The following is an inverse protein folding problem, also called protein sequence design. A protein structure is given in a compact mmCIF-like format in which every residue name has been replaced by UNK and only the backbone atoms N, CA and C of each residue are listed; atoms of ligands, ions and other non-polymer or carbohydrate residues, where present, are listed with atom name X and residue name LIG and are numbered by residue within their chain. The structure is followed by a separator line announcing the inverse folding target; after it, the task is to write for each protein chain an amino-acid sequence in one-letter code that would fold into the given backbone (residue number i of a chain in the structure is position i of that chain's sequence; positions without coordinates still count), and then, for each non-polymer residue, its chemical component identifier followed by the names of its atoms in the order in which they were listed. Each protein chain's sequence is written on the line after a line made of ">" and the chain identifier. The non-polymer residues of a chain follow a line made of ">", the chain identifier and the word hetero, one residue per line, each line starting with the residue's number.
data_IF_722803280488
#
_entry.id   IF_722803280488
#
_cell.length_a   1.000
_cell.length_b   1.000
_cell.length_c   1.000
_cell.angle_alpha   90.00
_cell.angle_beta   90.00
_cell.angle_gamma   90.00
#
_symmetry.space_group_name_H-M   'P 1'
#
loop_
_entity.id
_entity.type
_entity.pdbx_description
1 polymer ?
#
# COMPACT_ATOMS: atom_id res chain seq x y z
N UNK A 1 -13.12 10.76 10.88
CA UNK A 1 -13.91 10.96 12.04
C UNK A 1 -15.32 10.66 11.08
N UNK A 2 -16.05 9.32 11.29
CA UNK A 2 -16.54 8.58 10.66
C UNK A 2 -18.08 8.70 11.46
N UNK A 3 -19.52 9.05 11.31
CA UNK A 3 -20.67 9.31 12.56
C UNK A 3 -21.44 8.07 11.89
N UNK A 4 -21.26 6.71 12.55
CA UNK A 4 -22.37 6.09 12.67
C UNK A 4 -23.25 6.53 13.87
N UNK A 5 -24.63 6.43 12.94
CA UNK A 5 -25.76 6.63 14.00
C UNK A 5 -27.12 5.83 13.38
N UNK A 6 -27.66 4.96 13.06
CA UNK A 6 -29.00 4.16 12.89
C UNK A 6 -30.03 4.32 13.96
N UNK A 7 -31.22 3.96 13.90
CA UNK A 7 -32.49 3.98 15.09
C UNK A 7 -32.68 2.22 15.36
N UNK A 8 -32.43 2.85 17.10
CA UNK A 8 -33.75 2.03 17.82
C UNK A 8 -35.12 2.48 18.37
N UNK A 9 -35.79 1.89 19.01
CA UNK A 9 -36.35 0.86 19.43
C UNK A 9 -37.53 0.62 18.51
N UNK A 10 -38.07 -0.60 18.22
CA UNK A 10 -38.63 -1.72 19.37
C UNK A 10 -39.45 -1.62 20.22
N UNK A 11 -40.60 -2.51 20.17
CA UNK A 11 -41.13 -2.68 20.98
C UNK A 11 -41.94 -4.36 20.85
N UNK A 12 -41.92 -4.92 21.66
CA UNK A 12 -42.88 -6.47 22.35
C UNK A 12 -42.88 -7.71 21.39
N UNK A 13 -42.86 -8.83 22.25
CA UNK A 13 -42.22 -9.78 21.33
C UNK A 13 -44.14 -10.48 21.26
N UNK A 14 -44.38 -11.60 21.20
CA UNK A 14 -45.57 -12.03 20.76
C UNK A 14 -46.23 -13.32 22.07
N UNK A 15 -47.22 -13.88 21.52
CA UNK A 15 -48.17 -14.79 22.32
C UNK A 15 -49.45 -15.31 21.12
N UNK A 16 -49.53 -16.88 21.33
CA UNK A 16 -50.46 -17.38 20.25
C UNK A 16 -51.09 -17.68 21.14
N UNK A 17 -52.60 -17.82 21.04
CA UNK A 17 -53.84 -18.75 21.27
C UNK A 17 -54.34 -19.91 20.20
N UNK A 18 -54.08 -20.95 20.14
CA UNK A 18 -54.56 -22.18 19.92
C UNK A 18 -55.73 -22.37 20.91
N UNK A 19 -56.69 -22.49 19.76
CA UNK A 19 -57.89 -23.39 21.08
C UNK A 19 -59.08 -24.03 19.33
N UNK A 20 -58.89 -24.69 19.32
CA UNK A 20 -60.03 -26.01 19.10
C UNK A 20 -59.65 -27.44 19.70
N UNK A 21 -60.72 -28.23 19.76
CA UNK A 21 -61.61 -28.48 19.17
C UNK A 21 -62.83 -29.25 20.82
N UNK A 22 -64.02 -28.32 20.74
CA UNK A 22 -65.40 -29.73 21.67
C UNK A 22 -66.26 -30.04 21.11
N UNK A 23 -66.14 -31.42 20.52
CA UNK A 23 -67.53 -32.34 20.70
C UNK A 23 -67.89 -32.22 21.92
N UNK A 24 -69.38 -32.46 22.29
CA UNK A 24 -70.23 -32.80 23.09
C UNK A 24 -71.52 -33.05 22.65
N UNK A 25 -72.18 -34.65 22.59
CA UNK A 25 -73.45 -34.78 23.07
C UNK A 25 -73.06 -36.60 23.35
N UNK A 26 -74.40 -37.02 24.19
CA UNK A 26 -75.43 -36.90 24.58
C UNK A 26 -74.81 -36.89 26.56
N UNK A 27 -75.35 -37.86 27.17
CA UNK A 27 -76.59 -37.89 27.39
C UNK A 27 -77.16 -38.52 29.05
N UNK A 28 -78.40 -39.47 28.93
CA UNK A 28 -78.84 -39.87 30.61
C UNK A 28 -78.82 -38.56 31.55
N UNK A 29 -80.03 -39.16 32.68
CA UNK A 29 -80.75 -40.19 33.23
C UNK A 29 -82.11 -39.70 33.47
N UNK A 30 -83.06 -40.31 34.38
CA UNK A 30 -84.72 -40.70 34.69
C UNK A 30 -84.79 -40.25 35.88
N UNK A 31 -85.98 -39.59 36.42
CA UNK A 31 -87.48 -40.18 37.24
C UNK A 31 -87.93 -38.94 37.64
N UNK A 32 -89.42 -39.41 36.97
CA UNK A 32 -90.26 -40.26 37.74
C UNK A 32 -90.87 -39.82 39.27
N UNK A 33 -91.86 -39.39 38.84
CA UNK A 33 -93.19 -39.88 40.23
C UNK A 33 -94.35 -39.33 39.45
N UNK A 34 -95.20 -40.25 38.82
CA UNK A 34 -95.95 -41.26 39.37
C UNK A 34 -97.56 -40.73 40.35
N UNK A 35 -98.66 -41.17 39.84
CA UNK A 35 -100.15 -40.52 40.30
C UNK A 35 -101.25 -41.74 39.50
N UNK A 36 -101.78 -42.63 40.10
CA UNK A 36 -102.72 -43.41 40.17
C UNK A 36 -103.39 -43.84 40.82
N UNK A 37 -105.07 -44.63 41.40
CA UNK A 37 -105.34 -44.94 40.52
C UNK A 37 -107.29 -44.84 40.35
N UNK A 38 -108.47 -45.55 40.04
CA UNK A 38 -108.72 -46.35 39.82
C UNK A 38 -109.81 -46.70 38.33
N UNK A 39 -110.37 -48.32 38.28
CA UNK A 39 -109.95 -49.30 37.54
C UNK A 39 -110.59 -49.64 36.26
N UNK A 40 -109.96 -50.49 35.42
CA UNK A 40 -110.73 -51.64 34.53
C UNK A 40 -111.82 -51.41 33.67
N UNK A 41 -110.96 -51.64 32.35
CA UNK A 41 -111.68 -53.14 31.85
C UNK A 41 -110.69 -53.95 31.22
N UNK A 42 -110.88 -55.07 30.06
CA UNK A 42 -109.54 -55.88 30.18
C UNK A 42 -109.64 -56.12 28.56
N UNK A 43 -108.24 -56.42 28.02
CA UNK A 43 -108.21 -57.50 26.92
C UNK A 43 -109.05 -57.04 26.06
N UNK A 44 -108.05 -57.46 24.63
CA UNK A 44 -107.32 -58.26 24.32
C UNK A 44 -106.21 -57.77 23.62
N UNK A 45 -104.85 -59.07 23.14
CA UNK A 45 -104.04 -58.81 21.67
C UNK A 45 -104.30 -59.70 21.01
N UNK A 46 -104.44 -58.57 19.58
CA UNK A 46 -104.95 -59.08 18.36
C UNK A 46 -103.31 -59.06 17.33
N UNK A 47 -103.56 -60.09 16.04
CA UNK A 47 -102.74 -59.98 15.36
C UNK A 47 -102.27 -58.63 14.47
N UNK A 48 -102.57 -57.57 14.21
CA UNK A 48 -102.03 -56.55 14.12
C UNK A 48 -100.79 -55.84 13.96
N UNK A 49 -100.45 -56.38 15.38
CA UNK A 49 -98.95 -55.58 16.05
C UNK A 49 -97.42 -56.07 15.34
N UNK A 50 -97.63 -57.10 14.74
CA UNK A 50 -96.70 -58.14 14.17
C UNK A 50 -96.60 -56.99 12.58
N UNK A 51 -97.74 -57.02 11.86
CA UNK A 51 -97.53 -56.00 10.89
C UNK A 51 -97.36 -55.08 10.48
N UNK A 52 -97.99 -54.20 11.59
CA UNK A 52 -97.28 -52.90 12.14
C UNK A 52 -95.13 -52.80 12.62
N UNK A 53 -95.03 -53.73 13.47
CA UNK A 53 -93.38 -54.25 13.51
C UNK A 53 -92.85 -54.04 11.88
N UNK A 54 -93.81 -55.10 11.51
CA UNK A 54 -92.48 -55.39 9.65
C UNK A 54 -92.82 -54.27 8.82
N UNK A 55 -93.80 -53.46 9.28
CA UNK A 55 -93.75 -52.14 8.28
C UNK A 55 -93.10 -51.20 8.91
N UNK A 56 -92.82 -50.74 10.37
CA UNK A 56 -91.57 -49.78 10.73
C UNK A 56 -90.38 -50.88 10.69
N UNK A 57 -90.10 -52.05 10.33
CA UNK A 57 -88.81 -52.38 10.06
C UNK A 57 -88.53 -52.52 8.73
N UNK A 58 -88.92 -52.46 7.40
CA UNK A 58 -89.14 -52.06 6.30
C UNK A 58 -88.34 -50.62 6.15
N UNK A 59 -89.53 -49.74 6.91
CA UNK A 59 -89.39 -48.40 6.98
C UNK A 59 -87.65 -47.64 7.38
N UNK A 60 -87.28 -48.47 8.71
CA UNK A 60 -86.02 -48.33 9.36
C UNK A 60 -84.69 -48.80 8.81
N UNK A 61 -85.19 -49.62 7.32
CA UNK A 61 -84.47 -50.40 7.10
C UNK A 61 -84.01 -49.64 5.63
N UNK A 62 -84.88 -49.20 4.98
CA UNK A 62 -84.91 -47.93 3.95
C UNK A 62 -83.93 -46.72 4.33
N UNK A 63 -84.40 -46.44 5.50
CA UNK A 63 -84.14 -45.24 5.83
C UNK A 63 -82.70 -45.37 5.85
N UNK A 64 -82.26 -46.49 6.99
CA UNK A 64 -80.93 -46.59 6.98
C UNK A 64 -79.68 -47.11 5.38
N UNK A 65 -80.45 -47.82 4.48
CA UNK A 65 -79.85 -47.61 3.11
C UNK A 65 -80.06 -46.10 3.12
N UNK A 66 -80.82 -45.50 2.92
CA UNK A 66 -80.70 -43.98 2.21
C UNK A 66 -79.80 -43.21 2.84
N UNK A 67 -79.68 -43.40 4.33
CA UNK A 67 -78.87 -42.71 5.20
C UNK A 67 -76.94 -42.95 4.92
N UNK A 68 -77.11 -44.31 4.67
CA UNK A 68 -75.80 -44.87 3.91
C UNK A 68 -75.43 -44.31 2.51
N UNK A 69 -76.43 -44.16 2.16
CA UNK A 69 -75.89 -43.77 0.33
C UNK A 69 -75.55 -42.51 0.35
N UNK A 70 -75.95 -41.29 0.89
CA UNK A 70 -76.01 -40.09 1.36
C UNK A 70 -74.60 -40.11 2.24
N UNK A 71 -74.42 -41.21 3.14
CA UNK A 71 -72.78 -40.55 3.92
C UNK A 71 -71.95 -41.26 2.91
N UNK A 72 -71.94 -42.27 2.05
CA UNK A 72 -71.02 -42.60 0.98
C UNK A 72 -71.15 -41.41 -0.43
N UNK A 73 -72.12 -40.83 -0.47
CA UNK A 73 -72.38 -39.94 -1.65
C UNK A 73 -71.26 -38.61 -1.28
N UNK A 74 -71.56 -38.05 -0.03
CA UNK A 74 -70.82 -37.47 1.24
C UNK A 74 -69.10 -37.28 0.86
N UNK A 75 -68.58 -38.71 0.93
CA UNK A 75 -67.62 -39.37 1.18
C UNK A 75 -66.79 -39.00 -0.52
N UNK A 76 -67.42 -39.74 -1.39
CA UNK A 76 -66.65 -39.54 -2.86
C UNK A 76 -67.12 -38.05 -3.57
N UNK A 77 -67.76 -37.34 -2.63
CA UNK A 77 -67.84 -35.61 -3.15
C UNK A 77 -66.23 -34.84 -1.77
N UNK A 78 -66.20 -35.65 -1.14
CA UNK A 78 -65.00 -35.24 0.11
C UNK A 78 -63.91 -35.59 -0.57
N UNK A 79 -63.88 -36.34 -1.47
CA UNK A 79 -62.53 -37.05 -1.52
C UNK A 79 -61.91 -36.46 -2.73
N UNK A 80 -63.02 -36.07 -4.05
CA UNK A 80 -62.93 -35.27 -5.08
C UNK A 80 -62.53 -33.92 -4.94
N UNK A 81 -63.16 -33.29 -3.81
CA UNK A 81 -63.18 -32.10 -3.36
C UNK A 81 -61.55 -32.09 -2.77
N UNK A 82 -60.43 -33.01 -1.94
CA UNK A 82 -59.55 -33.26 -1.57
C UNK A 82 -58.47 -33.50 -2.65
N UNK A 83 -58.72 -34.26 -3.71
CA UNK A 83 -58.29 -34.21 -4.89
C UNK A 83 -57.76 -33.55 -5.85
N UNK A 84 -58.80 -32.48 -6.58
CA UNK A 84 -59.38 -31.04 -6.80
C UNK A 84 -58.00 -30.07 -6.21
N UNK A 85 -58.48 -29.88 -5.05
CA UNK A 85 -57.79 -28.76 -4.19
C UNK A 85 -56.41 -29.29 -3.87
N UNK A 86 -55.79 -30.96 -4.33
CA UNK A 86 -54.69 -31.19 -3.99
C UNK A 86 -53.67 -30.68 -5.52
N UNK A 87 -54.44 -31.05 -6.77
CA UNK A 87 -53.92 -30.79 -8.23
C UNK A 87 -54.27 -29.27 -8.25
N UNK A 88 -54.88 -28.40 -7.53
CA UNK A 88 -54.92 -26.72 -8.09
C UNK A 88 -53.74 -26.32 -7.05
N UNK A 89 -53.45 -26.71 -6.20
CA UNK A 89 -52.29 -26.39 -5.03
C UNK A 89 -51.60 -26.95 -5.81
N UNK A 90 -50.72 -28.16 -6.63
CA UNK A 90 -49.58 -28.59 -6.80
C UNK A 90 -49.61 -27.36 -8.33
N UNK A 91 -50.22 -27.12 -9.00
CA UNK A 91 -50.83 -26.21 -10.47
C UNK A 91 -50.08 -24.70 -9.98
N UNK A 92 -50.58 -24.29 -8.69
CA UNK A 92 -50.46 -23.30 -8.07
C UNK A 92 -49.06 -22.84 -7.81
N UNK A 93 -48.60 -23.72 -6.90
CA UNK A 93 -47.37 -23.62 -6.46
C UNK A 93 -45.77 -23.88 -7.71
N UNK A 94 -46.48 -24.47 -9.03
CA UNK A 94 -45.97 -24.83 -9.98
C UNK A 94 -45.54 -23.33 -10.81
N UNK A 95 -46.90 -22.91 -11.36
CA UNK A 95 -46.86 -21.22 -11.34
C UNK A 95 -45.97 -20.27 -10.66
N UNK A 96 -46.21 -20.15 -9.13
CA UNK A 96 -45.69 -19.72 -8.70
C UNK A 96 -43.78 -19.88 -9.06
N UNK A 97 -43.23 -21.19 -8.92
CA UNK A 97 -41.92 -21.02 -9.15
C UNK A 97 -41.61 -20.67 -10.60
N UNK A 98 -42.75 -21.13 -11.60
CA UNK A 98 -42.02 -20.53 -12.69
C UNK A 98 -41.82 -18.82 -12.88
N UNK A 99 -43.12 -18.05 -12.01
CA UNK A 99 -42.44 -17.03 -12.00
C UNK A 99 -41.45 -15.74 -11.34
N UNK A 100 -41.28 -16.89 -10.36
CA UNK A 100 -39.90 -16.68 -9.74
C UNK A 100 -38.96 -16.86 -10.71
N UNK A 101 -38.54 -18.00 -11.39
CA UNK A 101 -37.65 -18.13 -11.99
C UNK A 101 -37.31 -17.33 -13.44
N UNK A 102 -38.71 -17.04 -13.99
CA UNK A 102 -38.27 -15.98 -15.22
C UNK A 102 -37.87 -14.59 -14.28
N UNK A 103 -38.68 -13.74 -13.20
CA UNK A 103 -38.10 -12.74 -12.52
C UNK A 103 -36.26 -12.88 -12.22
N UNK A 104 -36.27 -13.63 -11.72
CA UNK A 104 -34.51 -14.09 -11.25
C UNK A 104 -33.53 -14.22 -12.43
N UNK A 105 -34.16 -14.79 -13.56
CA UNK A 105 -33.65 -15.19 -14.91
C UNK A 105 -33.50 -13.64 -15.52
N UNK A 106 -34.53 -12.41 -15.50
CA UNK A 106 -34.28 -11.37 -16.20
C UNK A 106 -33.64 -10.23 -15.26
N UNK A 107 -34.26 -10.81 -14.16
CA UNK A 107 -33.20 -9.68 -13.36
C UNK A 107 -31.31 -10.02 -13.16
N UNK A 108 -31.22 -11.64 -13.31
CA UNK A 108 -29.87 -11.84 -13.01
C UNK A 108 -29.33 -11.15 -14.62
N UNK A 109 -29.83 -11.49 -15.89
CA UNK A 109 -29.63 -11.01 -17.04
C UNK A 109 -29.40 -8.98 -16.98
N UNK A 110 -30.13 -8.55 -16.75
CA UNK A 110 -30.31 -7.06 -16.83
C UNK A 110 -28.68 -6.85 -15.77
N UNK A 111 -28.87 -7.35 -14.61
CA UNK A 111 -27.54 -6.96 -14.12
C UNK A 111 -26.13 -7.48 -14.33
N UNK A 112 -26.30 -8.62 -15.06
CA UNK A 112 -24.64 -8.83 -15.86
C UNK A 112 -24.68 -7.81 -16.86
N UNK A 113 -25.63 -7.60 -17.46
CA UNK A 113 -25.46 -6.16 -18.29
C UNK A 113 -24.90 -5.18 -17.87
N UNK A 114 -25.23 -4.97 -17.22
CA UNK A 114 -24.95 -3.60 -15.79
C UNK A 114 -23.20 -3.67 -15.74
N UNK A 115 -23.43 -4.53 -14.73
CA UNK A 115 -21.87 -5.07 -14.53
C UNK A 115 -20.84 -4.96 -15.82
N UNK A 116 -21.25 -5.49 -16.79
CA UNK A 116 -20.49 -5.24 -18.05
C UNK A 116 -20.43 -4.42 -18.69
N UNK A 117 -21.15 -3.63 -18.71
CA UNK A 117 -21.07 -2.40 -18.87
C UNK A 117 -20.52 -1.48 -18.56
N UNK A 118 -20.26 -1.28 -16.99
CA UNK A 118 -19.88 -0.89 -16.08
C UNK A 118 -18.27 -0.70 -15.74
N UNK A 119 -17.76 -2.61 -16.28
CA UNK A 119 -16.41 -2.65 -16.15
C UNK A 119 -16.06 -2.05 -17.61
N UNK A 120 -16.27 -2.67 -18.32
CA UNK A 120 -15.96 -1.94 -19.88
C UNK A 120 -15.81 -0.24 -19.54
N UNK A 121 -17.10 0.73 -19.27
CA UNK A 121 -16.62 1.96 -18.62
C UNK A 121 -15.19 2.31 -18.39
N UNK A 122 -15.20 1.24 -17.00
CA UNK A 122 -13.75 1.18 -16.30
C UNK A 122 -12.64 0.78 -17.10
N UNK A 123 -12.86 0.05 -17.53
CA UNK A 123 -11.47 -0.09 -18.49
C UNK A 123 -11.25 1.37 -19.11
N UNK A 124 -12.00 1.28 -20.27
CA UNK A 124 -11.60 2.72 -21.10
C UNK A 124 -11.01 3.82 -20.69
N UNK A 125 -11.76 4.09 -19.29
CA UNK A 125 -11.29 5.63 -18.52
C UNK A 125 -9.79 5.05 -17.84
N UNK A 126 -9.36 3.87 -17.15
CA UNK A 126 -8.21 3.72 -16.93
C UNK A 126 -7.00 3.74 -18.22
N UNK A 127 -7.46 3.09 -19.54
CA UNK A 127 -6.59 3.26 -21.03
C UNK A 127 -6.33 4.77 -20.94
N UNK A 128 -7.59 5.64 -21.09
CA UNK A 128 -7.20 6.85 -21.42
C UNK A 128 -6.45 7.63 -20.60
N UNK A 129 -6.58 7.33 -19.09
CA UNK A 129 -5.45 7.86 -17.96
C UNK A 129 -4.31 7.24 -18.06
N UNK A 130 -3.78 6.17 -18.68
CA UNK A 130 -2.47 5.55 -18.66
C UNK A 130 -1.75 6.19 -20.11
N UNK A 131 -2.88 6.18 -21.00
CA UNK A 131 -2.41 7.18 -22.43
C UNK A 131 -2.09 8.47 -22.10
N UNK A 132 -2.54 9.30 -21.38
CA UNK A 132 -2.48 10.79 -20.94
C UNK A 132 -1.06 10.69 -20.06
N UNK A 133 -0.88 10.04 -19.33
CA UNK A 133 0.43 9.83 -18.19
C UNK A 133 1.16 9.41 -19.08
N UNK A 134 0.90 8.39 -19.88
CA UNK A 134 2.41 8.35 -21.11
C UNK A 134 2.64 9.52 -21.55
N UNK A 135 1.99 9.91 -22.08
CA UNK A 135 1.97 11.19 -23.27
C UNK A 135 2.85 12.37 -22.38
N UNK A 136 2.26 12.58 -21.08
CA UNK A 136 3.02 13.37 -20.19
C UNK A 136 4.51 13.30 -19.71
N UNK A 137 4.64 11.91 -19.33
CA UNK A 137 5.94 11.41 -18.76
C UNK A 137 7.07 11.71 -20.17
N UNK A 138 6.55 11.31 -21.43
CA UNK A 138 7.41 11.19 -22.73
C UNK A 138 7.66 12.91 -23.31
N UNK A 139 6.72 13.70 -22.98
CA UNK A 139 6.82 15.49 -23.35
C UNK A 139 7.83 15.66 -21.98
N UNK A 140 7.57 15.08 -20.82
CA UNK A 140 8.42 15.85 -19.49
C UNK A 140 10.04 15.29 -20.30
N UNK A 141 10.32 13.84 -20.61
CA UNK A 141 11.70 13.25 -21.21
C UNK A 141 12.24 14.14 -21.91
N UNK A 142 11.32 14.53 -23.11
CA UNK A 142 11.62 15.12 -23.95
C UNK A 142 12.15 16.61 -23.49
N UNK A 143 11.76 17.04 -22.97
CA UNK A 143 12.21 18.40 -22.04
C UNK A 143 13.34 18.57 -20.97
N UNK A 144 13.47 17.48 -20.50
CA UNK A 144 15.02 16.94 -19.71
C UNK A 144 15.90 16.75 -20.29
N UNK A 145 15.46 15.78 -21.57
CA UNK A 145 16.72 16.09 -22.53
C UNK A 145 17.61 17.31 -23.46
N UNK A 146 16.30 17.88 -23.50
CA UNK A 146 16.58 19.35 -24.05
C UNK A 146 17.50 20.37 -23.16
N UNK A 147 17.32 19.68 -21.82
CA UNK A 147 17.89 20.38 -20.53
C UNK A 147 19.29 20.18 -20.37
N UNK A 148 19.19 18.50 -20.43
CA UNK A 148 20.40 18.20 -20.01
C UNK A 148 21.67 18.73 -20.76
N UNK A 149 21.24 18.38 -22.67
CA UNK A 149 22.31 19.38 -23.71
C UNK A 149 22.48 20.66 -23.76
N UNK A 150 21.57 21.27 -22.74
CA UNK A 150 21.72 22.96 -22.55
C UNK A 150 23.03 22.46 -21.34
N UNK A 151 23.03 21.87 -20.48
CA UNK A 151 24.07 21.90 -19.27
C UNK A 151 25.27 21.17 -19.66
N UNK A 152 25.42 19.93 -20.40
CA UNK A 152 26.45 19.42 -21.15
C UNK A 152 26.74 20.49 -21.87
N UNK A 153 26.58 21.37 -22.86
CA UNK A 153 27.33 22.22 -23.76
C UNK A 153 27.66 23.23 -22.80
N UNK A 154 27.33 23.78 -21.47
CA UNK A 154 27.72 24.83 -21.06
C UNK A 154 29.19 24.33 -19.99
N UNK A 155 28.80 23.01 -19.75
CA UNK A 155 29.63 22.49 -18.65
C UNK A 155 31.18 21.88 -19.70
N UNK A 156 30.96 21.47 -21.20
CA UNK A 156 32.15 22.00 -21.83
C UNK A 156 32.88 22.72 -22.00
N UNK A 157 31.99 23.96 -21.97
CA UNK A 157 33.08 25.50 -22.17
C UNK A 157 33.69 25.55 -21.03
N UNK A 158 32.77 25.40 -20.12
CA UNK A 158 33.40 25.62 -18.26
C UNK A 158 34.91 24.39 -18.42
N UNK A 159 34.78 23.30 -18.52
CA UNK A 159 35.78 22.46 -18.84
C UNK A 159 36.73 23.36 -19.47
N UNK A 160 36.91 23.43 -20.45
CA UNK A 160 37.48 24.14 -21.28
C UNK A 160 38.15 25.20 -21.07
N UNK A 161 37.74 26.20 -20.15
CA UNK A 161 38.18 27.24 -19.48
C UNK A 161 39.06 27.13 -18.38
N UNK A 162 38.72 25.73 -17.62
CA UNK A 162 38.98 25.08 -16.48
C UNK A 162 40.44 24.68 -17.14
N UNK A 163 40.69 23.60 -18.21
CA UNK A 163 42.09 23.32 -18.53
C UNK A 163 43.15 24.70 -19.10
N UNK A 164 42.52 25.44 -19.87
CA UNK A 164 43.44 26.59 -20.44
C UNK A 164 43.83 27.62 -19.24
N UNK A 165 42.86 27.66 -17.86
CA UNK A 165 43.73 27.52 -16.94
C UNK A 165 44.81 27.42 -16.12
N UNK A 166 44.44 25.65 -15.88
CA UNK A 166 45.55 24.97 -15.84
C UNK A 166 46.98 24.81 -16.38
N UNK A 167 46.93 24.88 -17.53
CA UNK A 167 48.01 24.87 -18.66
C UNK A 167 48.42 26.14 -18.35
N UNK A 168 48.04 27.69 -18.40
CA UNK A 168 48.67 28.68 -17.98
C UNK A 168 49.20 28.45 -16.30
N UNK A 169 48.66 27.67 -15.79
CA UNK A 169 49.21 27.49 -14.35
C UNK A 169 50.63 27.10 -14.54
N UNK A 170 50.50 25.83 -15.23
CA UNK A 170 51.55 24.81 -15.57
C UNK A 170 52.79 25.59 -15.95
N UNK A 171 52.57 26.11 -17.23
CA UNK A 171 53.44 26.94 -17.68
C UNK A 171 54.21 28.34 -16.66
N UNK A 172 53.39 28.82 -16.35
CA UNK A 172 53.89 29.72 -15.40
C UNK A 172 54.97 29.23 -14.12
N UNK A 173 54.67 28.52 -13.47
CA UNK A 173 55.12 27.79 -12.49
C UNK A 173 56.70 26.74 -13.48
N UNK A 174 56.64 26.78 -14.19
CA UNK A 174 57.90 26.28 -15.11
C UNK A 174 58.49 27.07 -15.03
N UNK A 175 58.24 28.27 -16.24
CA UNK A 175 58.91 29.15 -16.32
C UNK A 175 59.74 29.95 -15.32
N UNK A 176 58.96 29.79 -14.05
CA UNK A 176 59.49 30.80 -12.91
C UNK A 176 60.43 29.95 -12.46
N UNK A 177 60.21 28.60 -12.07
CA UNK A 177 61.52 27.22 -11.80
C UNK A 177 62.64 27.83 -12.02
N UNK A 178 62.17 27.48 -14.24
CA UNK A 178 63.52 27.37 -14.73
C UNK A 178 64.21 29.37 -14.65
N UNK A 179 63.72 30.26 -14.71
CA UNK A 179 64.31 31.47 -14.43
C UNK A 179 65.01 31.85 -12.59
N UNK A 180 64.32 31.50 -11.85
CA UNK A 180 64.76 30.97 -10.63
C UNK A 180 66.23 30.19 -10.28
N UNK A 181 66.42 29.23 -11.09
CA UNK A 181 67.15 28.47 -10.92
C UNK A 181 68.10 29.41 -11.71
N UNK A 182 68.11 29.26 -12.63
CA UNK A 182 69.26 30.14 -13.99
C UNK A 182 69.87 31.70 -12.98
N UNK A 183 68.69 32.71 -12.47
CA UNK A 183 69.71 33.21 -12.11
C UNK A 183 70.13 32.98 -10.60
N UNK A 184 69.89 31.88 -10.11
CA UNK A 184 70.74 31.38 -8.51
C UNK A 184 72.12 30.50 -9.57
N UNK A 185 72.08 30.21 -10.46
CA UNK A 185 73.23 29.98 -11.66
C UNK A 185 74.26 30.95 -11.73
N UNK A 186 73.77 32.03 -12.58
CA UNK A 186 74.17 32.55 -13.04
C UNK A 186 75.03 33.82 -11.91
N UNK A 187 73.91 34.18 -10.40
CA UNK A 187 74.67 34.77 -9.36
C UNK A 187 75.97 33.42 -9.31
N UNK A 188 75.70 32.21 -9.23
CA UNK A 188 76.87 31.49 -8.40
C UNK A 188 78.12 31.72 -9.80
N UNK A 189 77.59 31.87 -10.37
CA UNK A 189 79.03 31.56 -11.47
C UNK A 189 79.51 32.88 -11.48
N UNK A 190 78.68 34.15 -11.39
CA UNK A 190 79.30 35.52 -11.03
C UNK A 190 80.31 35.61 -9.83
N UNK A 191 79.72 34.76 -8.92
CA UNK A 191 80.32 35.35 -7.20
C UNK A 191 81.03 34.10 -6.84
N UNK A 192 81.01 33.22 -8.07
CA UNK A 192 82.24 32.07 -7.35
C UNK A 192 83.33 32.09 -8.02
N UNK A 193 83.89 32.85 -8.84
CA UNK A 193 85.25 33.53 -9.23
C UNK A 193 85.85 34.68 -8.23
N UNK A 194 84.81 35.06 -7.01
CA UNK A 194 84.85 35.96 -6.23
C UNK A 194 85.14 35.13 -4.85
N UNK A 195 85.56 34.07 -4.92
CA UNK A 195 86.38 33.44 -4.10
C UNK A 195 87.60 33.64 -3.37
N UNK A 196 87.64 34.73 -2.89
CA UNK A 196 88.51 35.92 -2.15
C UNK A 196 89.57 35.54 -1.25
N UNK A 197 90.26 34.78 -1.52
CA UNK A 197 91.29 34.54 -0.70
C UNK A 197 92.17 35.01 0.14
N UNK A 198 91.95 35.88 1.31
CA UNK A 198 92.53 36.98 1.77
C UNK A 198 93.94 36.93 1.56
N UNK A 199 94.38 37.90 0.42
CA UNK A 199 95.79 38.39 0.55
C UNK A 199 97.13 38.17 1.66
N UNK A 200 96.41 38.29 2.82
CA UNK A 200 97.70 37.86 3.72
C UNK A 200 96.51 36.91 4.94
N UNK A 201 95.68 35.80 4.22
CA UNK A 201 95.30 35.21 5.14
C UNK A 201 95.56 33.99 5.34
N UNK A 202 96.94 33.20 5.04
CA UNK A 202 97.84 32.12 4.88
C UNK A 202 98.53 32.31 6.06
N UNK A 203 99.52 33.84 6.45
CA UNK A 203 100.20 34.31 7.30
C UNK A 203 99.13 35.00 8.58
N UNK A 204 98.55 35.21 8.23
CA UNK A 204 97.31 35.86 9.88
C UNK A 204 96.56 34.38 10.50
N UNK A 205 96.68 33.24 9.61
CA UNK A 205 96.43 31.99 10.23
C UNK A 205 97.76 31.30 10.75
N UNK A 206 98.83 31.66 10.11
CA UNK A 206 100.04 31.18 10.93
C UNK A 206 100.55 31.74 11.76
N UNK A 207 99.91 33.27 12.21
CA UNK A 207 100.68 34.05 13.27
C UNK A 207 99.39 33.82 13.78
N UNK A 208 98.53 33.46 14.01
CA UNK A 208 97.49 33.04 15.21
C UNK A 208 97.32 32.07 15.96
N UNK A 209 97.65 30.40 14.81
CA UNK A 209 98.13 29.55 15.16
C UNK A 209 99.59 29.41 16.21
N UNK A 210 100.89 30.82 15.84
CA UNK A 210 102.17 30.74 16.56
C UNK A 210 101.90 31.11 17.73
N UNK A 211 101.35 32.31 18.08
CA UNK A 211 100.90 32.91 19.24
C UNK A 211 100.16 31.96 20.05
N UNK A 212 98.91 31.39 19.83
CA UNK A 212 98.33 30.15 20.68
C UNK A 212 99.02 29.03 20.96
N UNK A 213 100.56 28.33 20.54
CA UNK A 213 101.16 27.63 20.63
C UNK A 213 102.44 28.17 21.80
N UNK A 214 102.62 29.25 21.32
CA UNK A 214 103.89 30.04 22.18
C UNK A 214 103.45 31.10 23.19
N UNK A 215 102.19 30.74 23.93
CA UNK A 215 101.79 31.74 24.96
C UNK A 215 102.83 32.07 26.13
N UNK A 216 102.96 33.52 26.29
CA UNK A 216 103.34 34.04 27.14
C UNK A 216 104.90 34.14 26.54
N UNK A 217 105.56 33.74 25.05
CA UNK A 217 106.96 33.92 24.48
C UNK A 217 106.58 34.76 22.95
N UNK A 218 105.99 35.27 22.87
CA UNK A 218 104.99 36.22 21.70
C UNK A 218 106.46 36.41 20.75
N UNK A 219 107.17 36.60 21.32
CA UNK A 219 108.63 36.89 20.54
C UNK A 219 109.26 36.23 19.69
N UNK A 220 109.12 34.54 19.84
CA UNK A 220 109.53 33.68 18.94
C UNK A 220 108.67 33.62 17.95
N UNK A 221 107.64 34.38 17.64
CA UNK A 221 106.59 34.67 16.46
C UNK A 221 107.18 36.02 15.83
N UNK A 222 107.74 36.71 15.95
CA UNK A 222 107.76 37.97 15.39
C UNK A 222 108.56 38.02 14.08
N UNK A 223 108.95 36.85 13.50
CA UNK A 223 109.55 36.61 12.26
C UNK A 223 107.96 36.35 11.13
N UNK A 224 107.34 35.76 11.67
CA UNK A 224 105.62 35.84 11.23
C UNK A 224 105.27 36.80 11.35
N UNK A 225 104.98 37.58 12.52
CA UNK A 225 104.77 38.97 12.55
C UNK A 225 104.83 40.25 11.27
N UNK A 226 106.13 39.99 11.49
CA UNK A 226 107.29 40.86 10.46
C UNK A 226 106.66 40.58 9.11
N UNK A 227 106.45 39.21 8.54
CA UNK A 227 105.96 38.82 7.67
C UNK A 227 104.46 39.16 7.43
N UNK A 228 103.85 38.94 8.06
CA UNK A 228 102.18 39.06 8.17
C UNK A 228 102.20 40.82 8.06
N UNK A 229 102.51 41.79 8.66
CA UNK A 229 102.70 43.25 8.53
C UNK A 229 102.99 43.68 6.94
N UNK A 230 104.80 43.58 6.53
CA UNK A 230 104.37 43.59 5.21
C UNK A 230 103.76 43.08 4.39
N UNK A 231 103.40 41.57 4.37
CA UNK A 231 101.89 41.76 3.51
C UNK A 231 100.74 42.55 3.34
N UNK A 232 100.72 42.98 4.67
CA UNK A 232 99.67 43.87 5.05
C UNK A 232 100.02 44.99 3.96
N UNK A 233 100.83 45.88 4.63
CA UNK A 233 101.50 47.14 3.90
C UNK A 233 102.24 47.34 2.78
N UNK A 234 102.52 46.04 1.87
CA UNK A 234 102.81 46.13 0.63
C UNK A 234 101.01 46.00 -0.24
N UNK A 235 99.77 44.96 0.48
CA UNK A 235 98.28 44.95 -0.22
C UNK A 235 98.28 46.14 0.24
N UNK A 236 98.13 47.10 1.03
CA UNK A 236 97.97 48.53 1.10
C UNK A 236 98.28 49.60 0.16
N UNK A 237 99.96 49.47 -0.10
CA UNK A 237 100.07 50.09 -0.89
C UNK A 237 99.96 50.04 -2.71
N UNK A 238 99.84 48.32 -3.21
CA UNK A 238 99.38 48.04 -4.25
C UNK A 238 97.73 48.80 -4.69
N UNK A 239 97.15 48.71 -3.57
CA UNK A 239 95.62 49.34 -3.68
C UNK A 239 95.48 50.45 -3.92
N UNK A 240 96.55 51.46 -3.53
CA UNK A 240 96.51 53.06 -4.18
C UNK A 240 97.15 53.42 -5.16
N UNK A 241 97.81 52.46 -6.04
CA UNK A 241 98.38 52.34 -7.25
C UNK A 241 97.42 52.02 -8.82
N UNK A 242 96.75 51.37 -8.39
CA UNK A 242 95.37 50.84 -9.95
C UNK A 242 94.26 51.14 -9.80
N UNK A 243 94.09 52.06 -8.98
CA UNK A 243 92.84 53.01 -9.04
C UNK A 243 92.74 53.84 -10.13
N UNK A 244 92.51 53.79 -11.52
CA UNK A 244 92.69 54.84 -12.37
C UNK A 244 91.29 53.84 -12.91
#
# INVERSE_FOLDING_TARGET
>A
MPTLSGPPPCDTAPAPEESAPILSLPPVVEDEIISVPPPAKALPVSPEVVEGELRQKIHEEMHRSLEEEINQKRQELLLQLVEMRALAQVEATAAAQAQVEEQVKKTLGAEKLAQSEKLTKAIMRERMRTEDQRLMVQLYAHQLDEKEKQLQKRDAVYMEHIAKLETKCTEFYKVTAESFQKGKEETHQRFAHFDRQPVCGDLQSQILKCYKENTGKTLSCSSIASAYMQCVDNAKKNKLSTGG
#
